data_IF_339859397034
#
_entry.id   IF_339859397034
#
_cell.length_a   1.000
_cell.length_b   1.000
_cell.length_c   1.000
_cell.angle_alpha   90.00
_cell.angle_beta   90.00
_cell.angle_gamma   90.00
#
_symmetry.space_group_name_H-M   'P 1'
#
loop_
_entity.id
_entity.type
_entity.pdbx_description
1 polymer ?
#
# COMPACT_ATOMS: atom_id res chain seq x y z
N UNK A 1 -16.81 0.55 -1.15
CA UNK A 1 -16.24 1.73 -0.21
C UNK A 1 -15.87 1.03 0.96
N UNK A 2 -14.50 1.63 1.25
CA UNK A 2 -13.67 0.98 2.33
C UNK A 2 -13.91 2.15 3.61
N UNK A 3 -14.50 2.61 4.34
CA UNK A 3 -14.55 3.21 5.61
C UNK A 3 -12.92 3.16 6.55
N UNK A 4 -12.69 4.91 6.36
CA UNK A 4 -11.44 4.44 7.14
C UNK A 4 -11.19 3.53 8.36
N UNK A 5 -10.44 2.49 8.66
CA UNK A 5 -10.73 1.92 10.08
C UNK A 5 -10.59 0.35 10.18
N UNK A 6 -10.12 -0.17 9.02
CA UNK A 6 -10.41 -1.39 9.02
C UNK A 6 -8.98 -1.90 7.57
N UNK A 7 -8.36 -1.06 7.53
CA UNK A 7 -6.83 -1.74 6.61
C UNK A 7 -5.97 -2.40 7.66
N UNK A 8 -5.88 -3.22 7.55
CA UNK A 8 -4.52 -4.25 8.12
C UNK A 8 -3.24 -3.48 8.20
N UNK A 9 -2.72 -3.42 9.12
CA UNK A 9 -1.23 -2.59 8.48
C UNK A 9 -0.33 -3.38 7.57
N UNK A 10 0.07 -3.01 6.62
CA UNK A 10 1.03 -3.72 5.72
C UNK A 10 2.03 -3.64 6.13
N UNK A 11 2.86 -4.89 6.18
CA UNK A 11 4.43 -4.79 6.67
C UNK A 11 5.45 -5.79 6.02
N UNK A 12 6.19 -6.42 6.12
CA UNK A 12 7.43 -7.00 5.48
C UNK A 12 7.62 -6.31 3.64
N UNK A 13 7.25 -5.02 3.77
CA UNK A 13 7.53 -4.15 2.06
C UNK A 13 8.56 -3.16 2.32
N UNK A 14 9.70 -3.21 3.31
CA UNK A 14 10.80 -1.92 3.39
C UNK A 14 11.55 -2.16 2.28
N UNK A 15 11.86 -3.64 1.59
CA UNK A 15 12.46 -3.59 0.09
C UNK A 15 11.78 -3.90 -0.97
N UNK A 16 10.70 -3.35 -0.51
CA UNK A 16 9.80 -3.07 -2.28
C UNK A 16 10.13 -1.81 -3.24
N UNK A 17 11.07 -2.04 -4.36
CA UNK A 17 11.11 -0.78 -5.19
C UNK A 17 9.97 -0.14 -6.33
N UNK A 18 10.46 1.55 -6.40
CA UNK A 18 9.74 0.89 -7.79
C UNK A 18 10.44 0.79 -9.46
N UNK A 19 9.79 0.13 -9.97
CA UNK A 19 10.71 -0.32 -10.86
C UNK A 19 10.21 0.44 -12.49
N UNK A 20 8.62 0.75 -12.21
CA UNK A 20 8.87 1.40 -13.65
C UNK A 20 7.40 2.40 -12.75
N UNK A 21 7.08 3.46 -13.89
CA UNK A 21 6.74 4.53 -13.54
C UNK A 21 5.22 4.88 -15.42
N UNK A 22 4.24 4.88 -15.20
CA UNK A 22 3.17 4.75 -16.34
C UNK A 22 2.43 5.68 -16.28
N UNK A 23 2.12 6.90 -17.17
CA UNK A 23 1.35 8.04 -17.33
C UNK A 23 -0.03 7.36 -17.72
N UNK A 24 -0.92 7.80 -16.72
CA UNK A 24 -2.55 7.44 -16.76
C UNK A 24 -3.24 8.73 -17.10
N UNK A 25 -3.47 8.94 -18.21
CA UNK A 25 -4.25 10.03 -19.49
C UNK A 25 -3.47 11.24 -18.89
N UNK A 26 -4.18 12.31 -18.42
CA UNK A 26 -4.01 13.35 -17.71
C UNK A 26 -3.77 13.57 -16.29
N UNK A 27 -4.19 12.78 -15.37
CA UNK A 27 -4.95 12.89 -14.34
C UNK A 27 -3.84 11.72 -13.13
N UNK A 28 -2.74 11.24 -13.34
CA UNK A 28 -1.86 10.67 -12.33
C UNK A 28 -0.82 9.87 -12.81
N UNK A 29 -0.34 8.71 -12.43
CA UNK A 29 0.56 7.71 -12.47
C UNK A 29 0.05 6.23 -11.97
N UNK A 30 0.47 5.12 -12.78
CA UNK A 30 0.76 3.93 -12.36
C UNK A 30 1.96 3.19 -12.01
N UNK A 31 2.42 3.54 -11.16
CA UNK A 31 4.00 2.68 -10.43
C UNK A 31 3.88 1.30 -10.44
N UNK A 32 4.62 0.63 -11.18
CA UNK A 32 5.04 -0.84 -11.25
C UNK A 32 6.12 -1.03 -10.03
N UNK A 33 6.13 -2.02 -9.12
CA UNK A 33 6.43 -2.03 -7.85
C UNK A 33 7.74 -3.63 -7.88
N UNK A 34 8.54 -3.66 -7.29
CA UNK A 34 9.08 -5.01 -7.54
C UNK A 34 8.42 -6.33 -6.75
N UNK A 35 7.40 -6.25 -6.21
CA UNK A 35 7.03 -7.34 -5.46
C UNK A 35 5.67 -7.87 -5.87
N UNK A 36 5.46 -7.15 -7.21
CA UNK A 36 4.59 -8.09 -8.58
C UNK A 36 3.64 -6.89 -8.65
N UNK A 37 2.77 -5.82 -7.74
CA UNK A 37 1.86 -5.26 -7.63
C UNK A 37 2.31 -3.75 -9.00
N UNK A 38 1.38 -3.67 -9.45
CA UNK A 38 1.47 -2.49 -11.05
C UNK A 38 -0.46 -2.09 -11.19
N UNK A 39 -1.26 -2.35 -10.52
CA UNK A 39 -2.59 -2.38 -10.77
C UNK A 39 -3.29 -0.99 -10.39
N UNK A 40 -2.44 -0.31 -9.15
CA UNK A 40 -2.90 0.83 -8.67
C UNK A 40 -2.68 2.33 -9.29
N UNK A 41 -3.52 3.13 -9.21
CA UNK A 41 -3.61 4.25 -10.14
C UNK A 41 -3.58 5.32 -9.10
N UNK A 42 -2.91 6.30 -9.06
CA UNK A 42 -2.04 7.86 -8.22
C UNK A 42 -2.03 8.78 -8.81
N UNK A 43 -3.55 9.18 -8.29
CA UNK A 43 -3.86 10.55 -9.03
C UNK A 43 -2.78 11.96 -8.50
N UNK A 44 -2.40 12.95 -9.43
CA UNK A 44 -1.65 14.02 -9.31
C UNK A 44 -1.87 14.58 -7.89
N UNK A 45 -3.40 14.77 -7.33
CA UNK A 45 -3.62 15.12 -6.02
C UNK A 45 -2.99 14.19 -5.02
N UNK A 46 -3.31 12.65 -4.76
CA UNK A 46 -3.35 11.88 -3.96
C UNK A 46 -1.39 12.12 -4.07
N UNK A 47 -0.98 11.58 -4.76
CA UNK A 47 0.73 11.78 -5.03
C UNK A 47 1.19 13.35 -4.05
N UNK A 48 0.77 14.47 -4.71
CA UNK A 48 0.58 15.78 -3.64
C UNK A 48 0.69 15.48 -1.85
N UNK A 49 -0.80 15.04 -1.64
CA UNK A 49 -0.97 14.52 -0.44
C UNK A 49 0.22 13.78 0.51
N UNK A 50 0.69 12.66 -0.50
CA UNK A 50 1.28 11.44 -0.11
C UNK A 50 2.79 12.77 0.75
N UNK A 51 3.30 13.57 -0.54
CA UNK A 51 4.64 14.03 -0.59
C UNK A 51 4.53 15.27 0.78
N UNK A 52 3.30 16.11 0.87
CA UNK A 52 3.11 16.89 1.54
C UNK A 52 2.44 17.00 2.87
N UNK A 53 2.29 15.85 3.04
CA UNK A 53 2.34 14.87 4.46
C UNK A 53 2.59 13.83 5.12
N UNK A 54 3.65 13.34 4.10
CA UNK A 54 4.85 12.32 4.35
C UNK A 54 5.06 12.17 5.86
N UNK A 55 5.14 13.04 7.08
CA UNK A 55 5.58 12.32 8.10
C UNK A 55 4.04 12.00 9.10
N UNK A 56 3.17 13.15 8.46
CA UNK A 56 2.11 12.50 9.50
C UNK A 56 1.67 11.32 8.85
N UNK A 57 1.28 11.04 7.54
CA UNK A 57 1.39 9.34 7.11
C UNK A 57 2.38 8.49 7.21
N UNK A 58 3.47 8.56 8.06
CA UNK A 58 4.68 7.91 8.63
C UNK A 58 4.00 7.35 9.98
N UNK A 59 3.75 8.48 10.39
CA UNK A 59 3.51 8.72 11.76
C UNK A 59 2.18 7.87 12.68
N UNK A 60 1.00 7.87 11.39
CA UNK A 60 -0.29 6.76 11.39
C UNK A 60 0.35 5.46 11.39
N UNK A 61 0.87 5.25 10.17
CA UNK A 61 1.28 3.95 9.99
C UNK A 61 2.26 3.21 11.33
N UNK A 62 2.90 3.91 11.59
CA UNK A 62 3.62 3.74 13.12
C UNK A 62 3.13 3.36 14.24
N UNK A 63 2.19 4.50 14.44
CA UNK A 63 1.02 4.24 15.60
C UNK A 63 0.04 2.71 15.48
N UNK A 64 -0.45 2.72 14.00
CA UNK A 64 -0.97 1.40 13.46
C UNK A 64 -0.38 -0.17 13.55
N UNK A 65 0.92 0.30 13.16
CA UNK A 65 1.65 -1.34 13.48
C UNK A 65 1.85 -1.47 15.25
N UNK A 66 1.79 -0.16 15.90
CA UNK A 66 2.23 -0.36 17.70
C UNK A 66 1.25 -0.77 18.05
N UNK A 67 -0.20 -0.78 17.48
CA UNK A 67 -1.46 -0.62 18.23
C UNK A 67 -1.97 -1.92 17.52
N UNK A 68 -1.62 -2.81 16.64
CA UNK A 68 -1.53 -3.85 16.08
C UNK A 68 -0.24 -5.08 16.71
N UNK A 69 0.71 -4.54 17.50
CA UNK A 69 1.71 -5.45 17.86
C UNK A 69 2.49 -5.94 17.17
N UNK A 70 2.42 -5.30 15.79
CA UNK A 70 3.47 -6.15 14.74
C UNK A 70 4.95 -5.64 14.46
N UNK A 71 5.23 -5.95 13.54
CA UNK A 71 6.85 -5.45 13.18
C UNK A 71 6.81 -5.08 11.49
N UNK A 72 7.03 -4.02 11.21
CA UNK A 72 7.24 -2.79 9.92
C UNK A 72 7.82 -4.36 9.61
N UNK A 73 9.06 -4.99 9.57
CA UNK A 73 9.55 -5.54 8.70
C UNK A 73 9.33 -7.20 8.38
N UNK A 74 9.09 -7.60 9.26
CA UNK A 74 8.04 -8.89 9.65
C UNK A 74 7.08 -9.27 8.15
N UNK A 75 7.69 -10.34 7.62
CA UNK A 75 6.60 -10.61 6.57
C UNK A 75 5.11 -10.66 6.60
N UNK A 76 4.62 -10.08 6.03
CA UNK A 76 2.57 -10.48 6.15
C UNK A 76 2.82 -12.27 5.73
N UNK A 77 1.77 -12.82 6.65
CA UNK A 77 1.35 -14.01 6.12
C UNK A 77 0.45 -13.77 4.70
N UNK A 78 0.80 -15.15 4.17
CA UNK A 78 0.46 -14.94 2.85
C UNK A 78 -0.87 -15.09 2.82
N UNK A 79 -1.71 -13.80 2.08
CA UNK A 79 -3.30 -14.11 1.60
C UNK A 79 -3.83 -15.41 1.78
N UNK A 80 -5.02 -15.65 2.81
CA UNK A 80 -5.45 -17.05 2.09
C UNK A 80 -5.57 -17.40 1.24
N UNK A 81 -5.27 -18.43 0.37
CA UNK A 81 -6.22 -18.67 -0.50
C UNK A 81 -7.44 -18.79 -1.32
N UNK A 82 -7.85 -18.12 -2.11
CA UNK A 82 -9.43 -17.92 -2.65
C UNK A 82 -9.65 -19.46 -1.88
N UNK A 83 -10.86 -19.66 -1.61
CA UNK A 83 -11.49 -20.96 -1.55
C UNK A 83 -12.38 -21.02 -2.86
N UNK A 84 -12.15 -21.79 -3.72
CA UNK A 84 -12.47 -22.18 -4.36
C UNK A 84 -13.91 -22.61 -4.22
N UNK A 85 -14.72 -21.70 -4.65
CA UNK A 85 -16.46 -22.40 -4.46
C UNK A 85 -16.51 -23.43 -5.93
N UNK A 86 -16.56 -24.60 -5.41
CA UNK A 86 -17.01 -25.96 -6.25
C UNK A 86 -18.40 -25.94 -6.13
N UNK A 87 -18.68 -25.94 -7.20
CA UNK A 87 -20.45 -26.40 -7.70
C UNK A 87 -20.20 -27.63 -8.23
#
# INVERSE_FOLDING_TARGET
GHGPGQAIPQTGKREVEITGIEPVGNYGLRPVFSDGHASGIYTWAFLWDLGANADAHWQSYFDQIKAAGLDRDRPMPAAPAPRGHQH
#
